data_IF_379133141178
#
_entry.id   IF_379133141178
#
_cell.length_a   1.000
_cell.length_b   1.000
_cell.length_c   1.000
_cell.angle_alpha   90.00
_cell.angle_beta   90.00
_cell.angle_gamma   90.00
#
_symmetry.space_group_name_H-M   'P 1'
#
loop_
_entity.id
_entity.type
_entity.pdbx_description
1 polymer ?
#
# COMPACT_ATOMS: atom_id res chain seq x y z
N UNK A 1 -37.72 17.45 7.58
CA UNK A 1 -37.51 18.55 6.15
C UNK A 1 -35.55 18.89 6.69
N UNK A 2 -34.90 17.70 5.85
CA UNK A 2 -33.61 18.16 5.77
C UNK A 2 -33.06 19.33 4.66
N UNK A 3 -32.50 20.22 5.65
CA UNK A 3 -31.74 21.32 4.51
C UNK A 3 -30.55 20.73 3.91
N UNK A 4 -30.32 21.22 2.59
CA UNK A 4 -28.96 20.55 2.24
C UNK A 4 -27.91 21.01 2.85
N UNK A 5 -26.82 20.86 2.64
CA UNK A 5 -25.93 21.22 2.53
C UNK A 5 -25.14 22.58 1.84
N UNK A 6 -24.52 23.43 2.31
CA UNK A 6 -24.37 24.57 1.57
C UNK A 6 -23.24 24.45 1.05
N UNK A 7 -22.56 25.31 0.01
CA UNK A 7 -21.19 25.26 -0.52
C UNK A 7 -20.88 26.85 -0.21
N UNK A 8 -20.12 27.06 0.40
CA UNK A 8 -19.54 28.70 0.43
C UNK A 8 -18.69 28.94 -0.88
N UNK A 9 -18.32 30.49 -1.07
CA UNK A 9 -17.72 31.10 -1.93
C UNK A 9 -16.07 31.20 -1.59
N UNK A 10 -15.01 30.97 -2.35
CA UNK A 10 -14.12 30.70 -1.96
C UNK A 10 -13.38 32.32 -0.93
N UNK A 11 -14.15 33.30 -1.52
CA UNK A 11 -13.88 34.66 -0.30
C UNK A 11 -14.02 34.11 0.99
N UNK A 12 -15.71 33.51 1.42
CA UNK A 12 -16.00 33.25 2.63
C UNK A 12 -14.94 32.58 3.11
N UNK A 13 -14.95 31.11 2.46
CA UNK A 13 -13.81 30.19 2.67
C UNK A 13 -12.64 31.30 3.48
N UNK A 14 -11.41 31.77 2.89
CA UNK A 14 -10.89 32.69 3.04
C UNK A 14 -10.85 33.31 4.62
N UNK A 15 -12.26 33.91 5.04
CA UNK A 15 -12.30 34.82 6.61
C UNK A 15 -12.99 33.63 7.56
N UNK A 16 -12.66 32.06 7.30
CA UNK A 16 -12.93 31.13 8.03
C UNK A 16 -11.85 30.66 8.33
N UNK A 17 -10.91 31.18 8.67
CA UNK A 17 -9.37 30.27 9.01
C UNK A 17 -8.93 30.49 10.41
N UNK A 18 -8.53 29.39 10.61
CA UNK A 18 -8.03 29.65 12.35
C UNK A 18 -6.67 29.88 12.16
N UNK A 19 -6.34 30.70 13.13
CA UNK A 19 -5.09 31.45 13.53
C UNK A 19 -3.86 30.81 13.51
N UNK A 20 -4.21 29.34 14.04
CA UNK A 20 -2.80 28.89 14.59
C UNK A 20 -2.29 27.74 13.01
N UNK A 21 -3.15 27.32 12.42
CA UNK A 21 -2.80 26.41 11.76
C UNK A 21 -3.07 26.96 9.91
N UNK A 22 -3.72 28.46 10.23
CA UNK A 22 -4.07 28.68 8.51
C UNK A 22 -5.58 28.17 8.06
N UNK A 23 -5.15 26.57 8.30
CA UNK A 23 -6.62 25.34 8.02
C UNK A 23 -8.03 26.51 8.04
N UNK A 24 -8.98 26.19 7.38
CA UNK A 24 -10.47 25.99 7.50
C UNK A 24 -10.84 26.18 8.73
N UNK A 25 -11.75 26.49 9.29
CA UNK A 25 -12.44 26.22 10.58
C UNK A 25 -13.53 25.32 10.36
N UNK A 26 -13.26 24.21 10.16
CA UNK A 26 -13.79 23.23 9.70
C UNK A 26 -13.96 21.63 10.74
N UNK A 27 -13.42 22.20 12.10
CA UNK A 27 -13.60 21.18 13.02
C UNK A 27 -14.35 22.03 14.62
N UNK A 28 -15.32 20.87 15.02
CA UNK A 28 -15.31 21.64 16.44
C UNK A 28 -14.12 21.21 17.41
N UNK A 29 -14.32 22.02 18.45
CA UNK A 29 -15.02 22.85 19.05
C UNK A 29 -13.92 24.44 18.42
N UNK A 30 -14.90 25.11 17.74
CA UNK A 30 -14.31 26.58 17.79
C UNK A 30 -14.42 27.37 18.71
N UNK A 31 -12.84 28.01 19.07
CA UNK A 31 -12.98 29.24 19.97
C UNK A 31 -12.59 30.03 19.38
N UNK A 32 -12.70 31.68 20.19
CA UNK A 32 -12.83 33.08 19.73
C UNK A 32 -11.20 33.33 20.83
N UNK A 33 -10.43 33.85 20.43
CA UNK A 33 -9.19 34.99 21.37
C UNK A 33 -9.71 36.47 21.55
N UNK A 34 -9.43 36.82 22.63
CA UNK A 34 -10.40 38.52 22.75
C UNK A 34 -10.16 39.13 21.46
N UNK A 35 -9.09 39.20 20.87
CA UNK A 35 -8.45 39.94 19.75
C UNK A 35 -9.53 39.51 18.24
N UNK A 36 -10.73 38.69 18.68
CA UNK A 36 -11.69 38.07 17.17
C UNK A 36 -10.64 36.93 16.42
N UNK A 37 -9.85 36.36 16.69
CA UNK A 37 -9.16 35.37 16.15
C UNK A 37 -9.39 33.94 16.59
N UNK A 38 -9.85 33.31 15.49
CA UNK A 38 -10.47 31.80 15.58
C UNK A 38 -9.38 30.84 15.21
N UNK A 39 -9.82 29.94 16.40
CA UNK A 39 -8.71 29.02 16.35
C UNK A 39 -10.03 27.40 16.30
N UNK A 40 -9.14 26.51 15.07
CA UNK A 40 -10.09 25.21 15.31
C UNK A 40 -9.88 24.22 15.86
N UNK A 41 -10.86 22.95 16.14
CA UNK A 41 -10.60 22.02 17.09
C UNK A 41 -9.19 21.06 16.83
N UNK A 42 -8.63 21.30 15.50
CA UNK A 42 -6.90 20.54 15.70
C UNK A 42 -6.31 21.38 16.07
N UNK A 43 -6.34 22.51 16.95
CA UNK A 43 -5.38 22.68 17.55
C UNK A 43 -5.50 23.39 18.69
N UNK A 44 -6.26 22.48 19.15
CA UNK A 44 -6.88 22.22 20.99
C UNK A 44 -6.01 21.77 21.68
N UNK A 45 -5.27 21.47 23.21
CA UNK A 45 -5.78 22.78 23.79
C UNK A 45 -4.36 23.68 23.21
N UNK A 46 -4.72 24.71 22.81
CA UNK A 46 -3.97 26.41 23.21
C UNK A 46 -3.17 26.47 24.35
N UNK A 47 -2.19 27.54 24.39
CA UNK A 47 -1.74 27.53 25.53
C UNK A 47 -2.67 28.06 26.98
N UNK A 48 -2.99 28.18 28.19
CA UNK A 48 -3.22 28.56 29.35
C UNK A 48 -3.47 29.42 29.52
N UNK A 49 -2.39 30.28 28.79
CA UNK A 49 -2.48 31.95 29.28
C UNK A 49 -3.42 32.62 28.78
N UNK A 50 -4.03 32.52 27.78
CA UNK A 50 -5.06 33.36 27.06
C UNK A 50 -6.58 32.57 27.24
N UNK A 51 -7.52 33.67 27.91
CA UNK A 51 -8.75 33.39 27.56
C UNK A 51 -9.55 32.89 26.28
N UNK A 52 -10.06 31.65 26.20
CA UNK A 52 -10.75 31.71 24.90
C UNK A 52 -12.10 31.16 25.21
N UNK A 53 -13.03 31.56 23.93
CA UNK A 53 -14.30 31.34 24.28
C UNK A 53 -14.51 30.40 23.29
N UNK A 54 -15.84 29.22 23.24
CA UNK A 54 -16.07 28.40 22.54
C UNK A 54 -17.33 29.18 21.93
N UNK A 55 -17.93 29.11 20.72
CA UNK A 55 -18.70 29.75 19.82
C UNK A 55 -19.09 28.55 18.96
N UNK A 56 -20.66 28.52 20.13
CA UNK A 56 -21.45 27.49 19.72
C UNK A 56 -22.17 27.86 18.43
N UNK A 57 -22.93 29.28 18.27
CA UNK A 57 -24.05 29.78 17.31
C UNK A 57 -23.33 29.41 15.48
N UNK A 58 -21.67 30.15 15.69
CA UNK A 58 -20.99 29.78 14.40
C UNK A 58 -21.00 28.09 13.92
N UNK A 59 -20.25 27.50 15.05
CA UNK A 59 -20.35 25.92 15.27
C UNK A 59 -21.87 25.36 14.43
N UNK A 60 -22.72 25.75 15.07
CA UNK A 60 -24.35 25.18 14.21
C UNK A 60 -24.61 25.99 12.82
N UNK A 61 -23.96 26.83 12.93
CA UNK A 61 -24.06 27.63 11.35
C UNK A 61 -23.28 26.47 10.34
N UNK A 62 -22.30 26.43 10.65
CA UNK A 62 -21.00 25.49 9.85
C UNK A 62 -21.46 24.36 10.13
N UNK A 63 -22.33 23.53 10.95
CA UNK A 63 -22.46 22.19 10.97
C UNK A 63 -23.42 21.61 9.34
N UNK A 64 -23.96 22.79 8.55
CA UNK A 64 -24.45 22.54 7.41
C UNK A 64 -23.39 23.04 6.38
N UNK A 65 -22.58 23.66 6.25
CA UNK A 65 -21.46 23.78 5.52
C UNK A 65 -20.32 23.06 5.24
N UNK A 66 -20.35 22.61 3.71
CA UNK A 66 -18.87 21.88 3.14
C UNK A 66 -17.92 22.21 3.14
N UNK A 67 -17.06 22.15 3.33
CA UNK A 67 -15.52 22.44 3.27
C UNK A 67 -14.76 21.68 2.57
N UNK A 68 -14.17 22.52 1.29
CA UNK A 68 -12.95 21.63 0.69
C UNK A 68 -12.07 21.32 1.56
N UNK A 69 -11.14 19.92 1.10
CA UNK A 69 -9.93 19.40 1.47
C UNK A 69 -8.78 20.55 1.40
N UNK A 70 -8.13 20.45 2.85
CA UNK A 70 -7.06 21.49 2.64
C UNK A 70 -5.96 21.23 1.29
N UNK A 71 -5.83 19.83 0.90
CA UNK A 71 -5.12 19.61 -0.49
C UNK A 71 -5.85 19.09 -1.86
N UNK A 72 -6.88 20.37 -1.71
CA UNK A 72 -7.53 21.20 -3.31
C UNK A 72 -6.67 20.99 -4.01
N UNK A 73 -5.48 21.62 -3.56
CA UNK A 73 -4.42 22.53 -4.60
C UNK A 73 -3.62 20.84 -4.94
N UNK A 74 -3.16 19.47 -3.84
CA UNK A 74 -3.24 18.35 -5.25
C UNK A 74 -3.35 17.68 -5.25
N UNK A 75 -4.78 17.86 -5.97
CA UNK A 75 -6.42 17.61 -6.79
C UNK A 75 -7.39 17.17 -5.83
N UNK A 76 -7.39 17.21 -4.59
CA UNK A 76 -7.91 16.46 -3.66
C UNK A 76 -9.69 17.31 -4.27
N UNK A 77 -10.77 16.55 -4.98
CA UNK A 77 -11.93 17.32 -5.50
C UNK A 77 -12.96 17.03 -3.92
N UNK A 78 -12.67 16.59 -2.82
CA UNK A 78 -13.46 16.16 -1.87
C UNK A 78 -14.01 17.45 -1.25
N UNK A 79 -15.30 17.59 -0.91
CA UNK A 79 -16.24 18.37 -0.25
C UNK A 79 -16.65 17.70 0.89
N UNK A 80 -16.32 18.33 2.08
CA UNK A 80 -17.17 17.30 3.72
C UNK A 80 -17.28 18.03 4.15
N UNK A 81 -18.23 17.79 5.08
CA UNK A 81 -19.34 18.67 5.83
C UNK A 81 -18.56 18.77 7.03
N UNK A 82 -18.80 19.86 8.11
CA UNK A 82 -18.31 20.32 9.71
C UNK A 82 -17.79 18.85 10.49
N UNK A 83 -16.56 19.09 10.99
CA UNK A 83 -16.34 18.00 11.86
C UNK A 83 -16.16 16.52 10.54
N UNK A 84 -16.48 16.45 9.27
CA UNK A 84 -16.05 15.25 9.06
C UNK A 84 -14.63 15.06 8.18
N UNK A 85 -14.05 16.31 8.17
CA UNK A 85 -12.52 16.89 7.45
C UNK A 85 -11.87 16.07 8.00
N UNK A 86 -11.44 15.39 9.50
CA UNK A 86 -10.62 15.23 9.80
C UNK A 86 -10.29 13.90 9.61
N UNK A 87 -11.41 13.09 9.47
CA UNK A 87 -11.46 11.31 8.91
C UNK A 87 -11.39 11.17 7.90
N UNK A 88 -11.82 12.78 6.51
CA UNK A 88 -11.17 12.32 5.34
C UNK A 88 -9.82 12.48 5.10
N UNK A 89 -9.02 13.60 5.86
CA UNK A 89 -7.89 14.27 5.75
C UNK A 89 -6.76 13.08 6.33
N UNK A 90 -7.28 12.34 6.93
CA UNK A 90 -6.87 10.93 7.56
C UNK A 90 -6.67 9.92 6.03
N UNK A 91 -7.23 10.12 5.52
CA UNK A 91 -7.08 8.96 4.69
C UNK A 91 -7.47 9.54 2.59
N UNK A 92 -6.92 10.84 2.71
CA UNK A 92 -7.06 11.46 2.30
C UNK A 92 -6.07 11.32 1.24
N UNK A 93 -5.66 10.40 0.18
CA UNK A 93 -4.67 9.99 -1.09
C UNK A 93 -3.64 11.45 -1.37
N UNK A 94 -4.48 12.62 -1.39
CA UNK A 94 -3.27 13.81 -2.23
C UNK A 94 -2.99 14.68 -1.21
N UNK A 95 -2.31 13.70 0.20
CA UNK A 95 -1.52 14.29 1.10
C UNK A 95 -0.24 14.84 0.63
N UNK A 96 0.00 15.47 1.22
CA UNK A 96 1.91 16.36 0.92
C UNK A 96 2.89 15.51 1.41
N UNK A 97 4.22 14.10 1.17
CA UNK A 97 4.39 13.82 1.82
C UNK A 97 6.34 14.15 0.92
N UNK A 98 6.92 13.65 2.11
CA UNK A 98 8.37 13.71 1.42
C UNK A 98 8.72 12.03 1.29
N UNK A 99 9.36 11.69 0.78
CA UNK A 99 10.23 10.23 0.32
C UNK A 99 10.22 9.70 1.63
N UNK A 100 10.31 8.87 2.35
CA UNK A 100 10.80 8.70 3.85
C UNK A 100 12.57 7.69 3.56
N UNK A 101 12.46 7.33 2.55
CA UNK A 101 14.04 6.31 2.05
C UNK A 101 14.94 7.47 2.31
N UNK A 102 15.94 7.24 3.15
CA UNK A 102 16.66 7.63 3.88
C UNK A 102 17.74 8.34 2.65
N UNK A 103 18.04 7.95 1.87
CA UNK A 103 19.14 8.15 0.97
C UNK A 103 19.24 9.47 0.58
N UNK A 104 20.61 9.98 0.64
CA UNK A 104 20.64 11.51 0.49
C UNK A 104 20.47 12.17 -0.86
N UNK A 105 20.45 11.17 -1.60
CA UNK A 105 19.71 11.32 -3.14
C UNK A 105 18.34 11.90 -3.26
N UNK A 106 17.87 11.19 -2.41
CA UNK A 106 16.03 11.44 -2.71
C UNK A 106 15.79 12.78 -1.73
N UNK A 107 15.15 13.93 -2.49
CA UNK A 107 13.90 15.12 -2.38
C UNK A 107 13.05 15.28 -2.44
N UNK A 108 12.52 13.99 -3.45
CA UNK A 108 11.33 14.14 -3.10
C UNK A 108 9.98 14.33 -2.14
N UNK A 109 9.19 15.66 -3.01
CA UNK A 109 7.98 15.84 -2.14
C UNK A 109 6.91 15.82 -3.09
N UNK A 110 5.81 15.10 -2.77
CA UNK A 110 4.69 15.44 -3.61
C UNK A 110 3.52 14.89 -2.89
N UNK A 111 2.45 14.70 -3.98
CA UNK A 111 0.80 14.17 -3.56
C UNK A 111 1.13 12.17 -3.09
N UNK A 112 0.76 12.03 -1.94
CA UNK A 112 0.50 10.56 -2.01
C UNK A 112 -0.23 9.56 -3.00
N UNK A 113 -0.72 10.50 -4.08
CA UNK A 113 -1.14 9.85 -5.04
C UNK A 113 0.16 9.52 -6.09
N UNK A 114 1.10 10.28 -6.31
CA UNK A 114 2.33 9.65 -6.85
C UNK A 114 3.42 9.58 -6.49
N UNK A 115 3.42 9.06 -5.14
CA UNK A 115 4.40 8.06 -4.32
C UNK A 115 4.76 6.68 -5.26
N UNK A 116 3.60 5.57 -5.48
CA UNK A 116 3.84 4.51 -5.93
C UNK A 116 4.76 5.13 -7.41
N UNK A 117 4.52 6.30 -8.28
CA UNK A 117 4.87 6.28 -9.00
C UNK A 117 6.27 6.81 -9.13
N UNK A 118 6.38 7.62 -8.09
CA UNK A 118 8.12 7.97 -7.65
C UNK A 118 8.77 6.97 -7.20
N UNK A 119 8.62 5.90 -6.17
CA UNK A 119 9.20 5.01 -5.86
C UNK A 119 9.60 3.55 -6.96
N UNK A 120 8.70 3.44 -8.33
CA UNK A 120 9.20 2.93 -9.30
C UNK A 120 10.15 3.24 -10.27
N UNK A 121 9.68 4.89 -10.52
CA UNK A 121 10.99 5.22 -10.88
C UNK A 121 12.22 5.63 -10.16
N UNK A 122 12.07 6.35 -8.98
CA UNK A 122 13.41 6.63 -8.45
C UNK A 122 14.24 5.50 -7.83
N UNK A 123 12.87 4.22 -7.09
CA UNK A 123 13.60 3.67 -5.99
C UNK A 123 13.16 2.37 -6.52
N UNK A 124 13.36 1.71 -7.79
CA UNK A 124 12.88 0.78 -8.45
C UNK A 124 14.21 -0.18 -8.08
N UNK A 125 15.33 -0.24 -7.12
CA UNK A 125 16.61 -0.60 -6.79
C UNK A 125 15.93 -1.68 -5.80
N UNK A 126 15.06 -1.05 -4.56
CA UNK A 126 14.25 -1.38 -3.98
C UNK A 126 13.47 -2.85 -4.17
N UNK A 127 13.11 -2.64 -5.08
CA UNK A 127 11.92 -3.68 -5.63
C UNK A 127 12.79 -5.15 -5.41
N UNK A 128 11.56 -5.92 -4.93
CA UNK A 128 12.12 -7.49 -4.35
C UNK A 128 11.15 -8.40 -5.51
N UNK A 129 11.26 -9.37 -6.05
CA UNK A 129 10.42 -10.38 -6.48
C UNK A 129 9.56 -10.97 -5.43
N UNK A 130 9.95 -10.63 -4.46
CA UNK A 130 8.96 -11.31 -3.27
C UNK A 130 9.33 -10.74 -1.45
N UNK A 131 7.97 -10.46 -0.94
CA UNK A 131 8.20 -9.64 0.13
C UNK A 131 8.87 -10.04 1.36
N UNK A 132 9.78 -10.56 1.20
CA UNK A 132 10.96 -10.97 2.50
C UNK A 132 12.35 -10.59 2.33
N UNK A 133 12.50 -10.65 4.01
CA UNK A 133 13.89 -10.45 4.23
C UNK A 133 14.51 -11.23 5.34
N UNK A 134 15.49 -11.16 5.28
CA UNK A 134 16.82 -11.96 6.49
C UNK A 134 16.73 -11.17 7.36
N UNK A 135 17.43 -12.21 8.78
CA UNK A 135 17.54 -11.29 10.14
C UNK A 135 18.90 -12.18 10.63
N UNK A 136 19.92 -12.02 10.57
CA UNK A 136 21.01 -12.58 11.34
C UNK A 136 20.67 -12.20 12.87
N UNK A 137 19.99 -13.58 13.67
CA UNK A 137 19.61 -13.15 15.06
C UNK A 137 20.58 -12.64 15.95
N UNK A 138 21.51 -12.61 16.11
CA UNK A 138 23.06 -11.56 16.75
C UNK A 138 23.52 -10.40 16.11
N UNK A 139 23.15 -9.95 15.02
CA UNK A 139 23.43 -8.72 14.55
C UNK A 139 22.29 -7.56 14.16
N UNK A 140 22.84 -6.33 14.55
CA UNK A 140 21.57 -4.83 13.94
C UNK A 140 21.48 -5.06 13.05
N UNK A 141 20.23 -5.27 12.23
CA UNK A 141 20.56 -5.06 10.48
C UNK A 141 18.94 -4.00 10.74
N UNK A 142 18.91 -3.34 9.86
CA UNK A 142 17.98 -2.61 8.84
C UNK A 142 17.66 -2.69 7.28
N UNK A 143 16.29 -2.44 7.03
CA UNK A 143 16.05 -2.14 5.65
C UNK A 143 14.44 -1.81 4.94
N UNK A 144 14.90 -1.37 3.38
CA UNK A 144 13.25 -0.95 3.14
C UNK A 144 13.55 -1.92 2.21
N UNK A 145 12.37 -2.09 1.32
CA UNK A 145 12.14 -2.72 0.76
C UNK A 145 10.75 -2.55 -0.18
N UNK A 146 10.38 -2.56 -1.56
CA UNK A 146 9.24 -2.40 -2.35
C UNK A 146 9.33 -3.80 -2.92
N UNK A 147 7.54 -3.96 -2.95
CA UNK A 147 7.60 -5.47 -3.02
C UNK A 147 5.75 -5.06 -4.49
N UNK A 148 6.08 -5.83 -5.26
CA UNK A 148 4.27 -5.06 -6.26
C UNK A 148 3.49 -6.46 -6.63
N UNK A 149 2.40 -6.53 -5.87
CA UNK A 149 1.74 -7.71 -6.06
C UNK A 149 -0.02 -6.99 -6.15
N UNK A 150 -0.58 -6.82 -7.43
CA UNK A 150 -1.50 -6.37 -7.60
C UNK A 150 -1.69 -4.69 -7.09
N UNK A 151 -0.81 -4.20 -5.87
CA UNK A 151 -0.39 -2.64 -5.47
C UNK A 151 0.84 -2.89 -5.31
N UNK A 152 1.38 -1.93 -5.00
CA UNK A 152 2.91 -1.20 -4.68
C UNK A 152 2.55 -1.53 -3.02
N UNK A 153 3.65 -2.06 -2.59
CA UNK A 153 3.87 -2.46 -0.99
C UNK A 153 5.32 -1.79 -0.70
N UNK A 154 5.50 -1.05 0.92
CA UNK A 154 6.75 -0.67 0.94
C UNK A 154 6.72 -1.23 2.27
N UNK A 155 7.77 -1.84 2.57
CA UNK A 155 8.39 -2.53 3.85
C UNK A 155 9.65 -2.06 4.58
N UNK A 156 9.19 -1.24 5.52
CA UNK A 156 10.86 -0.90 6.63
C UNK A 156 10.90 -1.71 7.83
N UNK A 157 12.07 -2.08 8.42
CA UNK A 157 12.44 -2.89 9.24
C UNK A 157 13.59 -2.48 10.01
N UNK A 158 13.46 -2.55 11.40
CA UNK A 158 14.77 -2.12 12.17
C UNK A 158 14.91 -3.43 13.21
N UNK A 159 15.76 -4.49 13.36
CA UNK A 159 16.24 -5.31 14.60
C UNK A 159 17.33 -4.84 15.27
N UNK A 160 17.14 -5.14 16.35
CA UNK A 160 18.38 -5.13 17.52
C UNK A 160 18.48 -6.42 17.85
N UNK A 161 19.54 -6.39 17.83
CA UNK A 161 20.42 -8.17 17.96
C UNK A 161 20.49 -8.60 19.32
N UNK A 162 21.10 -7.15 20.08
CA UNK A 162 20.93 -7.50 21.64
C UNK A 162 19.62 -7.47 22.35
N UNK A 163 18.51 -6.75 22.06
CA UNK A 163 17.29 -7.23 22.87
C UNK A 163 16.79 -8.41 21.81
N UNK A 164 17.07 -8.82 20.74
CA UNK A 164 16.23 -9.24 19.93
C UNK A 164 14.47 -9.28 19.31
N UNK A 165 14.66 -7.31 19.21
CA UNK A 165 13.78 -6.97 18.94
C UNK A 165 13.14 -6.03 17.68
N UNK A 166 12.69 -6.86 16.94
CA UNK A 166 12.09 -6.38 15.13
C UNK A 166 10.96 -5.04 15.23
N UNK A 167 11.25 -4.09 15.05
CA UNK A 167 10.30 -3.10 14.32
C UNK A 167 9.77 -2.97 13.06
N UNK A 168 9.48 -2.87 12.97
CA UNK A 168 8.26 -3.15 11.44
C UNK A 168 7.51 -2.38 10.83
N UNK A 169 7.12 -1.49 9.92
CA UNK A 169 6.17 -0.93 9.56
C UNK A 169 5.73 -1.43 8.29
N UNK A 170 4.53 -1.65 7.59
CA UNK A 170 4.11 -2.22 6.43
C UNK A 170 2.71 -1.46 5.53
N UNK A 171 2.75 -0.69 4.68
CA UNK A 171 2.16 -0.22 3.97
C UNK A 171 2.05 -0.49 2.80
N UNK A 172 1.06 -0.22 2.34
CA UNK A 172 0.21 -0.32 0.43
C UNK A 172 0.34 1.25 -0.07
N UNK A 173 1.20 1.44 -0.92
CA UNK A 173 0.95 2.94 -2.17
C UNK A 173 0.08 2.66 -3.26
N UNK A 174 -1.34 3.18 -2.71
CA UNK A 174 -2.24 3.53 -3.73
C UNK A 174 -2.89 4.77 -4.05
N UNK A 175 -3.55 5.08 -5.23
CA UNK A 175 -4.26 5.95 -5.38
C UNK A 175 -5.50 5.69 -4.46
N UNK A 176 -6.02 4.79 -4.17
CA UNK A 176 -7.27 4.49 -3.40
C UNK A 176 -7.10 3.70 -1.97
N UNK A 177 -7.67 4.02 -1.26
CA UNK A 177 -8.22 3.30 0.16
C UNK A 177 -8.52 2.02 0.15
N UNK A 178 -7.43 0.86 0.07
CA UNK A 178 -8.54 -0.23 0.47
C UNK A 178 -8.64 -0.65 1.91
N UNK A 179 -9.87 -0.62 2.47
CA UNK A 179 -10.04 -1.05 3.65
C UNK A 179 -9.78 -2.37 3.75
N UNK A 180 -9.76 -3.62 3.05
CA UNK A 180 -9.86 -4.72 3.19
C UNK A 180 -8.72 -5.71 2.76
N UNK A 181 -7.30 -4.62 3.00
CA UNK A 181 -5.80 -5.01 2.27
C UNK A 181 -5.57 -5.71 4.26
N UNK A 182 -5.35 -6.82 4.54
CA UNK A 182 -4.70 -7.26 5.33
C UNK A 182 -3.38 -8.45 4.99
N UNK A 183 -2.58 -8.04 5.75
CA UNK A 183 -0.89 -9.61 5.86
C UNK A 183 -0.89 -9.89 6.84
N UNK A 184 -0.39 -11.45 6.58
CA UNK A 184 0.11 -12.05 7.76
C UNK A 184 1.35 -12.71 7.28
N UNK A 185 2.31 -12.35 8.43
CA UNK A 185 3.89 -12.42 8.56
C UNK A 185 3.91 -14.23 8.67
N UNK A 186 4.64 -14.67 7.97
CA UNK A 186 5.62 -15.88 8.45
C UNK A 186 6.78 -15.89 8.80
N UNK A 187 7.55 -16.46 10.02
CA UNK A 187 9.10 -16.38 10.28
C UNK A 187 9.66 -17.54 10.23
N UNK A 188 10.22 -18.21 9.35
CA UNK A 188 10.87 -19.24 9.14
C UNK A 188 13.27 -19.50 9.71
N UNK A 189 12.86 -20.63 10.18
CA UNK A 189 14.15 -20.63 10.65
C UNK A 189 15.17 -21.16 9.59
N UNK A 190 16.09 -19.55 8.99
CA UNK A 190 17.16 -19.71 8.06
C UNK A 190 17.35 -21.26 7.54
N UNK A 191 18.04 -21.81 8.47
CA UNK A 191 18.62 -22.53 8.36
C UNK A 191 17.92 -24.48 8.47
N UNK A 192 16.79 -24.45 9.40
CA UNK A 192 15.71 -25.48 9.02
C UNK A 192 14.70 -24.55 8.57
N UNK A 193 14.20 -25.07 7.47
CA UNK A 193 12.43 -23.86 6.65
C UNK A 193 11.39 -24.96 6.94
N UNK A 194 11.23 -26.17 7.91
CA UNK A 194 10.49 -26.64 8.67
C UNK A 194 9.86 -26.19 9.74
N UNK A 195 11.10 -25.79 10.48
CA UNK A 195 10.83 -24.71 11.25
C UNK A 195 9.89 -23.34 11.33
N UNK A 196 8.50 -23.12 11.68
CA UNK A 196 8.07 -21.62 10.79
C UNK A 196 7.20 -21.42 11.68
N UNK A 197 6.42 -20.18 11.88
CA UNK A 197 5.61 -19.64 12.64
C UNK A 197 4.52 -18.68 11.60
N UNK A 198 3.07 -18.77 12.01
CA UNK A 198 2.78 -17.49 11.43
C UNK A 198 2.12 -16.07 12.77
N UNK A 199 2.58 -15.03 12.46
CA UNK A 199 1.78 -14.45 13.10
C UNK A 199 0.13 -13.86 12.88
N UNK A 200 -0.25 -13.09 13.67
CA UNK A 200 -2.10 -12.67 13.32
C UNK A 200 -2.26 -12.20 12.24
N UNK A 201 -3.39 -12.26 11.50
CA UNK A 201 -3.57 -11.55 10.32
C UNK A 201 -3.38 -10.09 10.91
N UNK A 202 -3.13 -8.59 10.01
CA UNK A 202 -3.05 -7.63 10.80
C UNK A 202 -3.78 -6.91 9.67
N UNK A 203 -4.87 -5.68 9.73
CA UNK A 203 -4.69 -4.44 8.41
C UNK A 203 -3.80 -3.57 7.96
N UNK A 204 -3.09 -3.69 6.72
CA UNK A 204 -2.25 -3.10 5.73
C UNK A 204 -2.78 -1.70 6.14
N UNK A 205 -2.47 -0.44 6.09
CA UNK A 205 -2.78 0.85 5.84
C UNK A 205 -2.40 1.16 4.61
N UNK A 206 -3.02 2.24 3.93
CA UNK A 206 -2.16 3.32 3.25
C UNK A 206 -1.04 4.21 3.47
N UNK A 207 -0.03 4.45 2.40
CA UNK A 207 1.30 4.70 2.80
C UNK A 207 0.62 6.64 3.78
N UNK A 208 1.72 7.11 4.33
CA UNK A 208 1.50 8.30 4.89
C UNK A 208 2.61 8.29 5.87
N UNK A 209 2.55 10.38 5.84
CA UNK A 209 3.86 10.43 6.84
C UNK A 209 3.96 10.03 8.26
N UNK A 210 2.94 9.52 8.69
CA UNK A 210 3.49 8.60 9.59
C UNK A 210 4.04 7.25 9.71
N UNK A 211 4.53 6.93 8.31
CA UNK A 211 5.39 5.46 8.21
C UNK A 211 6.54 5.40 8.91
N UNK A 212 6.59 4.50 9.54
CA UNK A 212 7.98 4.32 10.46
C UNK A 212 7.59 5.48 12.16
N UNK A 213 6.85 5.83 11.85
CA UNK A 213 6.84 6.48 13.47
C UNK A 213 6.58 5.39 14.38
N UNK A 214 7.06 6.20 15.70
CA UNK A 214 7.27 5.42 16.92
C UNK A 214 5.98 4.87 17.39
N UNK A 215 4.40 5.35 17.00
CA UNK A 215 3.50 5.16 17.25
C UNK A 215 2.94 4.25 16.30
N UNK A 216 3.33 4.38 15.27
CA UNK A 216 2.73 3.40 13.94
C UNK A 216 3.74 2.19 13.77
N UNK A 217 4.79 1.98 13.95
CA UNK A 217 5.68 1.42 13.94
C UNK A 217 5.41 -0.43 15.05
N UNK A 218 5.12 -1.28 14.32
CA UNK A 218 4.79 -2.66 15.15
C UNK A 218 6.49 -2.85 15.97
N UNK A 219 6.04 -3.76 16.69
CA UNK A 219 7.27 -4.64 17.49
C UNK A 219 6.46 -5.78 18.04
N UNK A 220 7.79 -6.61 17.46
CA UNK A 220 7.78 -8.00 17.75
C UNK A 220 9.19 -8.62 18.55
N UNK A 221 8.62 -9.35 19.74
CA UNK A 221 10.13 -9.65 20.29
C UNK A 221 10.70 -11.04 19.91
N UNK A 222 11.49 -11.16 19.66
CA UNK A 222 12.26 -12.07 18.56
C UNK A 222 12.55 -13.35 19.40
N UNK A 223 12.70 -13.06 21.07
CA UNK A 223 13.11 -14.19 22.07
C UNK A 223 11.49 -14.98 22.33
N UNK A 224 10.35 -14.27 22.50
CA UNK A 224 9.07 -15.21 23.01
C UNK A 224 8.91 -16.60 21.66
N UNK A 225 9.75 -16.44 20.73
CA UNK A 225 9.58 -17.60 19.74
C UNK A 225 11.00 -18.43 19.29
N UNK A 226 11.70 -17.75 19.78
CA UNK A 226 13.28 -18.57 20.15
C UNK A 226 13.21 -19.68 19.51
N UNK A 227 12.77 -20.25 20.97
CA UNK A 227 12.81 -21.73 21.15
C UNK A 227 12.12 -22.30 20.20
N UNK A 228 10.59 -22.10 19.63
CA UNK A 228 9.89 -22.53 18.72
C UNK A 228 10.29 -22.73 17.26
N UNK A 229 11.21 -21.85 17.11
CA UNK A 229 12.09 -21.92 15.82
C UNK A 229 13.82 -22.85 16.26
N UNK A 230 13.33 -23.35 17.05
CA UNK A 230 15.08 -23.71 17.41
C UNK A 230 15.96 -23.36 17.38
N UNK A 231 16.04 -22.28 17.96
CA UNK A 231 16.86 -21.22 17.84
C UNK A 231 17.69 -21.01 16.79
N UNK A 232 17.37 -20.24 16.13
CA UNK A 232 17.93 -20.34 14.75
C UNK A 232 19.06 -18.79 14.45
N UNK A 233 19.82 -19.02 13.77
CA UNK A 233 21.03 -18.37 13.41
C UNK A 233 20.55 -17.20 13.12
N UNK A 234 19.78 -17.29 12.22
CA UNK A 234 18.83 -16.49 11.45
C UNK A 234 17.68 -16.77 11.04
N UNK A 235 16.80 -15.75 11.05
CA UNK A 235 15.48 -16.08 10.91
C UNK A 235 14.81 -15.31 9.21
N UNK A 236 13.91 -15.47 8.52
CA UNK A 236 13.74 -15.59 7.07
C UNK A 236 11.99 -14.83 7.15
N UNK A 237 11.83 -13.81 7.53
CA UNK A 237 10.68 -13.19 7.45
C UNK A 237 9.70 -12.89 5.87
N UNK A 238 8.86 -13.32 6.03
CA UNK A 238 8.10 -13.52 4.88
C UNK A 238 6.87 -12.89 5.21
N UNK A 239 5.78 -12.25 4.37
CA UNK A 239 5.04 -11.20 4.31
C UNK A 239 4.10 -11.47 3.64
N UNK A 240 2.88 -12.15 3.31
CA UNK A 240 2.21 -12.31 2.65
C UNK A 240 0.68 -11.52 2.20
N UNK A 241 0.31 -10.80 1.81
CA UNK A 241 -0.91 -10.31 1.57
C UNK A 241 -1.93 -10.72 0.98
N UNK A 242 -3.12 -10.18 1.66
CA UNK A 242 -4.48 -10.97 1.25
C UNK A 242 -5.14 -9.99 1.11
N UNK A 243 -6.05 -9.90 -0.08
CA UNK A 243 -7.79 -8.99 -0.01
C UNK A 243 -8.67 -9.85 0.54
N UNK A 244 -9.27 -9.26 1.07
CA UNK A 244 -10.78 -10.10 2.08
C UNK A 244 -11.90 -9.78 0.74
N UNK A 245 -11.69 -9.79 -0.32
CA UNK A 245 -12.74 -9.62 -1.45
C UNK A 245 -14.45 -10.97 -0.98
N UNK A 246 -14.92 -10.32 -0.23
CA UNK A 246 -16.23 -11.12 -0.49
C UNK A 246 -16.84 -10.53 -2.10
N UNK A 247 -16.18 -11.34 -2.88
CA UNK A 247 -16.96 -11.58 -4.17
C UNK A 247 -16.11 -10.54 -5.53
N UNK A 248 -14.87 -11.23 -6.31
CA UNK A 248 -14.56 -11.49 -6.71
C UNK A 248 -15.62 -11.46 -8.43
N UNK A 249 -15.47 -11.26 -9.51
CA UNK A 249 -15.21 -11.38 -10.74
C UNK A 249 -14.76 -10.15 -11.59
N UNK A 250 -14.36 -10.36 -12.39
CA UNK A 250 -14.40 -9.94 -13.84
C UNK A 250 -14.93 -8.17 -14.28
N UNK A 251 -13.78 -7.78 -14.55
CA UNK A 251 -13.52 -7.11 -15.99
C UNK A 251 -12.66 -6.57 -16.36
N UNK A 252 -11.53 -6.08 -15.62
CA UNK A 252 -9.99 -5.62 -15.82
C UNK A 252 -9.02 -6.09 -15.90
N UNK A 253 -9.24 -7.69 -16.16
CA UNK A 253 -8.52 -8.58 -16.57
C UNK A 253 -8.24 -9.01 -17.66
N UNK A 254 -8.95 -8.16 -18.82
CA UNK A 254 -8.67 -8.62 -19.87
C UNK A 254 -7.67 -7.92 -21.07
N UNK A 255 -7.68 -6.68 -20.37
CA UNK A 255 -7.29 -5.78 -21.48
C UNK A 255 -5.61 -5.64 -20.69
N UNK A 256 -5.26 -5.42 -19.83
CA UNK A 256 -3.83 -5.81 -19.42
C UNK A 256 -3.34 -7.12 -19.78
N UNK A 257 -3.64 -8.08 -19.73
CA UNK A 257 -3.04 -9.33 -20.29
C UNK A 257 -2.88 -9.55 -21.85
N UNK A 258 -3.63 -8.99 -22.47
CA UNK A 258 -3.22 -8.61 -24.11
C UNK A 258 -2.11 -8.13 -24.50
N UNK A 259 -1.83 -6.05 -23.16
CA UNK A 259 -0.54 -5.65 -23.60
C UNK A 259 0.87 -6.45 -22.63
N UNK A 260 0.71 -7.16 -22.08
CA UNK A 260 1.64 -7.82 -21.65
C UNK A 260 1.87 -9.28 -22.37
N UNK A 261 1.23 -10.20 -23.06
CA UNK A 261 1.46 -11.10 -24.18
C UNK A 261 1.91 -10.54 -25.17
N UNK A 262 1.90 -9.22 -25.85
CA UNK A 262 2.46 -8.54 -26.63
C UNK A 262 3.83 -7.90 -26.71
N UNK A 263 4.30 -7.53 -25.37
CA UNK A 263 5.72 -7.46 -25.15
C UNK A 263 6.27 -8.42 -24.31
N UNK A 264 5.47 -9.82 -24.43
CA UNK A 264 6.10 -11.05 -24.27
C UNK A 264 6.58 -11.60 -25.36
N UNK A 265 6.05 -11.65 -26.45
CA UNK A 265 6.03 -12.28 -27.54
C UNK A 265 7.48 -11.85 -28.48
N UNK A 266 7.55 -10.23 -28.54
CA UNK A 266 8.30 -9.40 -29.11
C UNK A 266 9.72 -9.80 -28.36
N UNK A 267 10.00 -9.99 -27.14
CA UNK A 267 11.09 -10.52 -26.29
C UNK A 267 11.22 -12.29 -26.66
N UNK A 268 10.53 -13.04 -27.28
CA UNK A 268 10.43 -14.01 -27.08
C UNK A 268 10.93 -14.98 -28.51
N UNK A 269 10.71 -13.87 -29.67
CA UNK A 269 10.99 -13.61 -30.88
C UNK A 269 12.51 -12.96 -30.65
N UNK A 270 13.15 -12.70 -30.62
CA UNK A 270 14.13 -11.98 -30.10
C UNK A 270 14.95 -13.22 -29.81
N UNK A 271 15.22 -13.88 -28.78
CA UNK A 271 15.75 -15.07 -28.48
C UNK A 271 15.93 -16.30 -29.11
N UNK A 272 14.51 -16.66 -30.32
CA UNK A 272 14.61 -17.50 -30.73
C UNK A 272 15.34 -17.29 -32.24
N UNK A 273 15.29 -16.09 -32.53
CA UNK A 273 16.11 -15.38 -33.63
C UNK A 273 17.72 -15.69 -33.19
N UNK A 274 18.06 -15.25 -32.14
CA UNK A 274 19.73 -15.67 -31.44
C UNK A 274 19.88 -17.08 -31.13
N UNK A 275 18.67 -17.93 -31.00
CA UNK A 275 19.07 -19.52 -30.77
C UNK A 275 19.13 -20.28 -32.12
N UNK A 276 18.50 -19.81 -33.12
CA UNK A 276 18.58 -20.08 -34.38
C UNK A 276 19.71 -20.37 -34.97
N UNK A 277 20.17 -18.75 -35.23
CA UNK A 277 21.40 -18.59 -35.62
C UNK A 277 22.70 -19.10 -34.79
N UNK A 278 22.91 -19.53 -33.60
CA UNK A 278 23.86 -19.98 -32.96
C UNK A 278 23.94 -21.90 -33.18
N UNK A 279 22.43 -22.06 -33.28
CA UNK A 279 22.43 -23.63 -33.74
C UNK A 279 22.08 -24.03 -35.17
N UNK A 280 22.38 -23.00 -36.20
CA UNK A 280 21.75 -23.29 -37.23
C UNK A 280 22.71 -24.37 -38.11
N UNK A 281 23.63 -24.74 -37.48
CA UNK A 281 24.36 -26.43 -38.08
C UNK A 281 23.84 -27.75 -37.53
N UNK A 282 23.69 -27.67 -36.27
CA UNK A 282 23.12 -28.49 -35.30
C UNK A 282 21.42 -28.66 -35.61
N UNK A 283 20.79 -27.75 -35.53
CA UNK A 283 19.25 -27.89 -36.15
C UNK A 283 19.81 -28.31 -37.80
N UNK A 284 20.12 -27.96 -38.54
CA UNK A 284 19.77 -28.65 -39.93
C UNK A 284 20.20 -30.24 -39.75
N UNK A 285 20.82 -30.99 -38.99
CA UNK A 285 21.19 -32.05 -38.62
C UNK A 285 20.07 -32.95 -37.76
N UNK A 286 19.52 -32.80 -37.07
CA UNK A 286 18.02 -33.11 -35.99
C UNK A 286 16.95 -32.53 -36.77
N UNK A 287 16.91 -32.18 -37.13
CA UNK A 287 15.77 -31.06 -37.42
C UNK A 287 14.43 -31.85 -36.97
N UNK A 288 14.18 -33.21 -37.65
CA UNK A 288 12.61 -33.29 -37.03
C UNK A 288 12.51 -33.83 -35.57
N UNK A 289 13.83 -34.57 -34.94
CA UNK A 289 13.71 -34.79 -33.55
C UNK A 289 13.42 -33.26 -32.66
N UNK A 290 13.84 -32.15 -32.77
CA UNK A 290 14.13 -31.10 -32.14
C UNK A 290 12.55 -30.20 -32.24
N UNK A 291 12.00 -30.35 -33.47
CA UNK A 291 10.90 -29.69 -34.04
C UNK A 291 9.78 -30.58 -32.90
N UNK A 292 9.78 -32.20 -33.17
CA UNK A 292 9.10 -32.78 -32.38
C UNK A 292 8.92 -32.53 -30.88
N UNK A 293 9.95 -32.53 -30.42
CA UNK A 293 10.55 -31.53 -28.49
C UNK A 293 9.51 -30.54 -28.59
N UNK A 294 10.25 -29.47 -29.06
CA UNK A 294 9.66 -28.03 -29.27
C UNK A 294 7.45 -27.96 -29.29
N UNK A 295 6.93 -29.25 -30.15
CA UNK A 295 5.92 -29.18 -30.52
C UNK A 295 5.39 -29.60 -29.05
N UNK A 296 5.84 -30.71 -28.81
CA UNK A 296 5.62 -31.23 -27.65
C UNK A 296 4.99 -30.35 -25.94
N UNK A 297 6.41 -29.63 -26.25
CA UNK A 297 6.61 -28.58 -25.03
C UNK A 297 5.13 -27.24 -24.88
N UNK A 298 4.81 -27.19 -26.23
CA UNK A 298 4.12 -26.31 -26.95
C UNK A 298 2.90 -26.47 -26.38
N UNK A 299 2.53 -27.94 -26.83
CA UNK A 299 0.85 -29.06 -26.60
C UNK A 299 1.08 -28.65 -25.17
N UNK A 300 1.92 -29.83 -24.61
CA UNK A 300 2.08 -29.73 -22.92
C UNK A 300 1.35 -28.19 -22.23
N UNK A 301 2.11 -26.94 -22.49
CA UNK A 301 1.93 -25.88 -22.00
C UNK A 301 0.17 -25.79 -22.32
N UNK A 302 -0.19 -25.59 -23.51
CA UNK A 302 -1.12 -25.36 -24.12
C UNK A 302 -2.52 -26.02 -23.41
N UNK A 303 -1.70 -27.43 -23.53
CA UNK A 303 -3.31 -28.29 -22.19
C UNK A 303 -3.13 -27.78 -21.01
N UNK A 304 -2.07 -27.61 -20.26
CA UNK A 304 -2.63 -27.26 -19.03
C UNK A 304 -3.12 -25.60 -18.38
N UNK A 305 -2.92 -24.85 -19.68
CA UNK A 305 -3.63 -23.74 -19.66
C UNK A 305 -5.14 -24.10 -19.94
N UNK A 306 -5.89 -24.71 -21.23
CA UNK A 306 -6.90 -25.39 -21.02
C UNK A 306 -7.48 -26.37 -20.20
N UNK A 307 -6.65 -27.01 -19.64
CA UNK A 307 -7.52 -27.96 -18.26
C UNK A 307 -7.11 -27.33 -17.14
N UNK A 308 -6.82 -26.26 -16.57
CA UNK A 308 -7.07 -25.43 -15.59
C UNK A 308 -7.99 -24.69 -15.66
N UNK A 309 -8.49 -23.83 -16.75
CA UNK A 309 -9.85 -22.99 -17.18
C UNK A 309 -11.13 -24.07 -17.21
N UNK A 310 -11.11 -25.23 -17.54
CA UNK A 310 -12.02 -26.36 -17.03
C UNK A 310 -12.15 -26.46 -15.87
N UNK A 311 -11.44 -26.84 -15.21
CA UNK A 311 -11.72 -27.18 -14.33
C UNK A 311 -11.94 -25.82 -13.27
N UNK A 312 -11.78 -24.79 -13.09
CA UNK A 312 -12.08 -23.87 -12.50
C UNK A 312 -13.37 -23.75 -13.16
N UNK A 313 -14.63 -23.72 -14.64
CA UNK A 313 -15.14 -22.99 -14.40
C UNK A 313 -16.56 -24.69 -14.01
N UNK A 314 -16.04 -25.65 -13.98
CA UNK A 314 -17.02 -27.28 -13.40
C UNK A 314 -17.44 -27.11 -12.02
N UNK A 315 -16.19 -26.04 -10.83
CA UNK A 315 -16.55 -26.01 -9.73
C UNK A 315 -17.36 -24.83 -9.28
N UNK A 316 -17.26 -24.16 -10.20
CA UNK A 316 -18.73 -22.94 -9.92
C UNK A 316 -19.80 -23.37 -9.96
N UNK A 317 -20.19 -23.95 -11.58
CA UNK A 317 -21.60 -24.65 -11.34
C UNK A 317 -22.43 -25.69 -10.62
N UNK A 318 -21.02 -26.59 -9.82
CA UNK A 318 -21.62 -26.93 -8.73
C UNK A 318 -22.24 -26.91 -7.60
N UNK A 319 -22.02 -25.03 -7.37
CA UNK A 319 -22.25 -24.09 -6.04
C UNK A 319 -23.16 -23.66 -6.69
N UNK A 320 -23.34 -23.50 -7.69
CA UNK A 320 -24.48 -22.36 -8.63
C UNK A 320 -25.86 -22.77 -7.88
N UNK A 321 -26.02 -24.36 -8.23
CA UNK A 321 -27.17 -25.42 -8.05
C UNK A 321 -27.47 -25.89 -6.78
N UNK A 322 -26.65 -25.62 -5.79
CA UNK A 322 -26.90 -25.57 -4.30
C UNK A 322 -27.77 -24.60 -3.57
N UNK A 323 -27.60 -23.12 -3.87
CA UNK A 323 -28.00 -21.56 -3.53
C UNK A 323 -29.51 -21.16 -4.34
N UNK A 324 -30.14 -22.44 -5.15
CA UNK A 324 -31.20 -21.85 -5.54
C UNK A 324 -32.30 -23.04 -5.04
#
# INVERSE_FOLDING_TARGET
>A
MFEPAKKLSDSALEDLRCYVCNGYLSSSPIRVLPNGSCICGRCLPVDKSAPTYRVFPLEAVLSKVLFPCLNRGSGCKATVLFNGISEHESRCVYYTSSCPITDSSCTWEGSGADISEHFLKNHNYLLQNSAQFNIVTNEDSQGTLLYYNDNLYIVRYEYDGGQKVLWYDIRYCSQEDFHDLCYTIQILNSNDRDCTMYLKAAKCFLYNSTFFAKDSRRQLNVNQFYQYLDKPKGITVLIHFKHTNSNDVNIHNVQLFSNFIEKLTVSLDLFFAKLILFYREYILRHSREIIDVIKSIFYLAATQIFVSSLIGTTKINKNLKKKL
#
